data_IF_623069745973
#
_entry.id   IF_623069745973
#
_cell.length_a   1.000
_cell.length_b   1.000
_cell.length_c   1.000
_cell.angle_alpha   90.00
_cell.angle_beta   90.00
_cell.angle_gamma   90.00
#
_symmetry.space_group_name_H-M   'P 1'
#
loop_
_entity.id
_entity.type
_entity.pdbx_description
1 polymer ?
#
# COMPACT_ATOMS: atom_id res chain seq x y z
N UNK A 1 22.66 -1.61 -6.90
CA UNK A 1 20.90 -1.45 -7.61
C UNK A 1 20.45 -1.73 -6.98
N UNK A 2 19.57 -0.91 -7.69
CA UNK A 2 17.64 -0.52 -6.95
C UNK A 2 17.51 -1.43 -8.27
N UNK A 3 15.93 -2.03 -7.24
CA UNK A 3 15.53 -1.66 -8.12
C UNK A 3 13.89 -1.53 -8.27
N UNK A 4 13.53 -1.22 -9.10
CA UNK A 4 11.98 0.06 -9.09
C UNK A 4 10.88 -0.89 -9.65
N UNK A 5 9.76 -1.44 -8.65
CA UNK A 5 9.09 -1.62 -9.11
C UNK A 5 7.81 -1.28 -9.13
N UNK A 6 6.73 -1.45 -10.18
CA UNK A 6 5.25 -0.50 -9.89
C UNK A 6 4.17 -1.12 -9.16
N UNK A 7 3.51 -0.43 -8.30
CA UNK A 7 2.74 -0.59 -7.53
C UNK A 7 1.30 -1.53 -8.41
N UNK A 8 0.53 -2.01 -7.90
CA UNK A 8 -0.90 -3.20 -8.08
C UNK A 8 -2.39 -2.25 -7.76
N UNK A 9 -3.08 -2.26 -8.52
CA UNK A 9 -4.58 -2.02 -7.77
C UNK A 9 -5.00 -3.26 -6.55
N UNK A 10 -4.62 -4.31 -7.08
CA UNK A 10 -4.99 -5.37 -6.55
C UNK A 10 -3.85 -5.56 -5.43
N UNK A 11 -4.52 -6.18 -3.85
CA UNK A 11 -3.96 -6.00 -2.27
C UNK A 11 -4.47 -6.81 -1.99
N UNK A 12 -3.69 -7.96 -0.58
CA UNK A 12 -3.99 -8.62 -0.30
C UNK A 12 -4.52 -8.17 1.07
N UNK A 13 -5.30 -8.34 1.30
CA UNK A 13 -6.17 -7.96 2.75
C UNK A 13 -5.93 -8.73 3.98
N UNK A 14 -5.02 -9.27 4.06
CA UNK A 14 -4.66 -9.86 5.29
C UNK A 14 -3.26 -9.81 5.82
N UNK A 15 -3.55 -8.40 6.60
CA UNK A 15 -2.64 -7.52 7.18
C UNK A 15 -2.49 -7.64 8.28
N UNK A 16 -0.84 -8.32 8.68
CA UNK A 16 -1.55 -8.55 10.24
C UNK A 16 -0.05 -7.46 11.44
N UNK A 17 0.59 -6.68 10.23
CA UNK A 17 2.23 -5.56 10.99
C UNK A 17 1.11 -4.95 11.64
N UNK A 18 2.03 -3.83 12.49
CA UNK A 18 1.60 -2.49 13.26
C UNK A 18 1.03 -1.46 12.60
N UNK A 19 0.53 -0.80 12.44
CA UNK A 19 0.02 0.50 11.85
C UNK A 19 1.99 1.18 11.15
N UNK A 20 1.35 1.87 10.26
CA UNK A 20 2.35 2.94 9.89
C UNK A 20 2.60 3.77 10.91
N UNK A 21 4.36 3.93 10.48
CA UNK A 21 4.66 4.79 11.45
C UNK A 21 6.14 5.35 10.63
N UNK A 22 6.99 6.72 10.98
CA UNK A 22 7.35 7.37 10.60
C UNK A 22 9.02 6.07 9.71
N UNK A 23 9.05 5.34 10.61
CA UNK A 23 10.26 4.24 10.02
C UNK A 23 9.50 3.47 9.07
N UNK A 24 8.27 3.05 8.27
CA UNK A 24 7.78 2.70 7.38
C UNK A 24 7.72 2.96 6.24
N UNK A 25 8.72 4.47 6.11
CA UNK A 25 9.31 5.08 5.23
C UNK A 25 10.30 5.50 4.65
N UNK A 26 11.16 5.19 3.27
CA UNK A 26 12.26 5.19 2.98
C UNK A 26 12.54 7.40 3.41
N UNK A 27 11.79 7.79 3.07
CA UNK A 27 12.24 9.26 3.45
C UNK A 27 11.56 9.98 4.60
N UNK A 28 12.25 10.04 5.83
CA UNK A 28 11.29 10.22 6.76
C UNK A 28 10.55 11.86 7.08
N UNK A 29 11.88 12.40 6.37
CA UNK A 29 11.12 13.85 6.37
C UNK A 29 10.21 14.22 5.70
N UNK A 30 9.26 13.43 4.69
CA UNK A 30 8.33 13.04 4.04
C UNK A 30 6.98 12.75 4.83
N UNK A 31 7.45 12.40 6.07
CA UNK A 31 5.95 11.84 6.95
C UNK A 31 5.13 12.47 7.59
N UNK A 32 5.46 13.69 7.58
CA UNK A 32 4.44 14.88 8.14
C UNK A 32 3.50 15.32 6.75
N UNK A 33 3.84 15.08 5.74
CA UNK A 33 3.39 15.55 4.67
C UNK A 33 2.44 14.02 4.07
N UNK A 34 2.36 12.77 4.27
CA UNK A 34 2.02 11.80 3.89
C UNK A 34 1.02 11.45 5.14
N UNK A 35 0.95 12.02 6.60
CA UNK A 35 -0.05 12.43 7.53
C UNK A 35 -1.13 13.10 7.46
N UNK A 36 -0.27 14.12 6.68
CA UNK A 36 -1.97 14.97 6.06
C UNK A 36 -2.50 14.55 4.61
N UNK A 37 -1.88 14.12 3.87
CA UNK A 37 -2.45 13.32 2.44
C UNK A 37 -3.15 12.24 3.34
N UNK A 38 -2.98 11.70 3.90
CA UNK A 38 -4.02 10.62 4.87
C UNK A 38 -5.00 10.90 5.84
N UNK A 39 -5.18 12.16 6.58
CA UNK A 39 -5.70 12.97 6.78
C UNK A 39 -7.21 13.50 5.74
N UNK A 40 -6.58 14.28 4.67
CA UNK A 40 -7.45 14.50 3.57
C UNK A 40 -8.17 13.52 3.14
N UNK A 41 -7.66 12.56 2.64
CA UNK A 41 -7.83 11.08 2.27
C UNK A 41 -9.45 10.86 3.34
N UNK A 42 -9.06 10.46 4.27
CA UNK A 42 -9.78 10.28 5.41
C UNK A 42 -11.13 11.00 5.43
N UNK A 43 -10.81 12.47 5.38
CA UNK A 43 -12.22 13.21 4.97
C UNK A 43 -12.77 13.16 3.84
N UNK A 44 -12.06 12.85 3.35
CA UNK A 44 -13.12 12.69 1.65
C UNK A 44 -14.01 11.41 1.71
N UNK A 45 -13.20 10.09 2.63
CA UNK A 45 -13.75 9.33 2.32
C UNK A 45 -15.31 9.46 3.35
N UNK A 46 -14.80 9.93 4.66
CA UNK A 46 -15.98 9.89 5.31
C UNK A 46 -17.07 10.84 4.85
N UNK A 47 -17.02 12.00 3.87
CA UNK A 47 -17.86 12.81 3.43
C UNK A 47 -18.56 12.73 2.50
N UNK A 48 -17.77 12.25 1.46
CA UNK A 48 -18.33 11.67 -0.06
C UNK A 48 -19.55 10.84 0.06
N UNK A 49 -20.37 11.53 -1.26
CA UNK A 49 -21.27 10.95 -1.98
C UNK A 49 -21.02 9.46 -1.88
N UNK A 50 -21.59 8.10 -2.17
CA UNK A 50 -22.15 6.56 -2.55
C UNK A 50 -21.31 6.92 -4.35
N UNK A 51 -21.08 7.84 -5.14
CA UNK A 51 -21.18 8.27 -6.65
C UNK A 51 -19.50 8.77 -6.53
N UNK A 52 -19.34 9.42 -5.77
CA UNK A 52 -17.89 9.78 -5.83
C UNK A 52 -17.13 8.73 -5.13
N UNK A 53 -17.30 8.36 -4.53
CA UNK A 53 -16.86 7.07 -3.98
C UNK A 53 -16.31 5.65 -4.94
N UNK A 54 -17.22 5.80 -5.49
CA UNK A 54 -17.83 4.53 -6.74
C UNK A 54 -16.76 5.02 -8.06
N UNK A 55 -16.83 6.57 -7.86
CA UNK A 55 -15.76 7.26 -8.90
C UNK A 55 -14.25 6.55 -9.15
N UNK A 56 -14.05 6.96 -7.63
CA UNK A 56 -12.38 7.09 -6.79
C UNK A 56 -11.86 5.66 -7.02
N UNK A 57 -12.81 4.96 -6.17
CA UNK A 57 -12.23 3.52 -6.58
C UNK A 57 -12.69 2.66 -7.95
N UNK A 58 -13.51 2.92 -8.37
CA UNK A 58 -13.37 2.51 -9.80
C UNK A 58 -14.79 1.13 -9.57
N UNK A 59 -14.95 1.72 -8.98
CA UNK A 59 -15.91 0.38 -7.83
C UNK A 59 -17.37 0.44 -8.01
N UNK A 60 -18.26 -0.14 -8.35
CA UNK A 60 -20.25 0.01 -8.27
C UNK A 60 -20.76 -0.76 -7.35
N UNK A 61 -20.07 -1.89 -6.35
CA UNK A 61 -20.90 -2.21 -5.81
C UNK A 61 -20.75 -1.58 -4.17
N UNK A 62 -21.39 -0.78 -3.58
CA UNK A 62 -21.32 -0.57 -2.31
C UNK A 62 -20.92 -1.14 -1.11
N UNK A 63 -20.96 -2.86 -1.13
CA UNK A 63 -20.85 -3.37 0.06
C UNK A 63 -18.84 -3.49 -0.02
N UNK A 64 -18.52 -3.88 -1.43
CA UNK A 64 -17.02 -3.54 -1.49
C UNK A 64 -16.24 -2.35 -1.32
N UNK A 65 -17.38 -0.86 -1.30
CA UNK A 65 -16.71 0.48 -1.35
C UNK A 65 -16.45 0.06 0.35
N UNK A 66 -17.24 -0.28 1.10
CA UNK A 66 -17.53 -0.13 2.90
C UNK A 66 -16.04 -0.80 3.19
N UNK A 67 -15.59 -1.66 2.52
CA UNK A 67 -13.85 -2.00 3.02
C UNK A 67 -13.11 -1.08 2.86
N UNK A 68 -13.35 0.05 2.07
CA UNK A 68 -12.15 0.69 2.06
C UNK A 68 -12.52 2.25 3.13
N UNK A 69 -13.69 2.51 3.48
CA UNK A 69 -14.19 3.46 4.73
C UNK A 69 -13.31 2.92 6.01
N UNK A 70 -12.15 2.87 5.90
CA UNK A 70 -11.26 2.71 6.91
C UNK A 70 -10.27 3.55 7.60
N UNK A 71 -9.71 4.18 8.58
CA UNK A 71 -8.53 4.91 9.09
C UNK A 71 -7.56 4.19 8.51
N UNK A 72 -6.78 4.63 7.65
CA UNK A 72 -5.33 3.88 7.23
C UNK A 72 -3.94 4.49 7.85
N UNK A 73 -4.46 5.28 8.95
CA UNK A 73 -3.40 5.67 9.76
C UNK A 73 -3.53 4.50 11.24
N UNK A 74 -4.67 3.43 11.17
CA UNK A 74 -5.04 2.77 11.97
C UNK A 74 -4.90 1.61 11.57
N UNK A 75 -4.48 0.90 9.85
CA UNK A 75 -5.06 -0.42 9.35
C UNK A 75 -3.80 -0.94 9.84
N UNK A 76 -4.08 -2.01 10.04
CA UNK A 76 -2.64 -2.77 10.07
C UNK A 76 -2.13 -2.75 8.85
N UNK A 77 -1.16 -3.35 8.64
CA UNK A 77 0.02 -3.31 7.43
C UNK A 77 0.69 -4.64 7.09
N UNK A 78 1.70 -4.79 6.27
CA UNK A 78 2.54 -5.60 5.50
C UNK A 78 3.73 -5.51 5.27
N UNK A 79 4.37 -6.00 4.89
CA UNK A 79 5.62 -5.72 3.67
C UNK A 79 4.91 -5.68 2.44
N UNK A 80 5.32 -4.55 1.71
CA UNK A 80 4.78 -3.78 0.24
C UNK A 80 4.96 -4.98 -0.72
N UNK A 81 6.14 -5.67 -0.92
CA UNK A 81 6.24 -6.84 -2.09
C UNK A 81 5.33 -8.23 -1.53
N UNK A 82 4.61 -8.61 -0.37
CA UNK A 82 3.38 -8.93 0.01
C UNK A 82 2.02 -8.39 -0.14
N UNK A 83 1.84 -7.16 -0.07
CA UNK A 83 0.53 -6.54 0.31
C UNK A 83 0.41 -6.19 -1.58
N UNK A 84 1.07 -6.09 -2.17
CA UNK A 84 0.32 -5.99 -3.72
C UNK A 84 0.41 -7.42 -4.41
N UNK A 85 -0.71 -7.50 -5.22
CA UNK A 85 -0.97 -9.00 -5.88
C UNK A 85 -1.12 -8.30 -7.01
N UNK A 86 -1.36 -9.63 -8.06
CA UNK A 86 -1.39 -9.69 -9.30
C UNK A 86 -0.66 -9.35 -10.38
N UNK A 87 -0.15 -9.85 -11.26
CA UNK A 87 0.53 -10.56 -12.88
C UNK A 87 2.36 -10.27 -11.59
N UNK A 88 2.54 -9.60 -11.87
CA UNK A 88 3.62 -8.68 -12.05
C UNK A 88 4.28 -9.52 -10.45
N UNK A 89 3.27 -9.62 -9.36
CA UNK A 89 3.97 -10.10 -8.15
C UNK A 89 3.58 -11.73 -8.26
N UNK A 90 2.53 -12.25 -9.31
CA UNK A 90 2.40 -13.28 -9.10
C UNK A 90 3.75 -14.48 -9.97
N UNK A 91 4.55 -13.65 -10.90
CA UNK A 91 5.25 -13.58 -11.41
C UNK A 91 6.76 -14.00 -10.63
N UNK A 92 6.84 -12.91 -9.95
CA UNK A 92 8.03 -12.61 -8.90
C UNK A 92 7.68 -14.01 -8.21
N UNK A 93 7.09 -14.36 -7.62
CA UNK A 93 6.23 -15.39 -6.44
C UNK A 93 7.66 -15.51 -5.40
N UNK A 94 7.67 -14.06 -4.46
CA UNK A 94 8.78 -13.81 -3.57
C UNK A 94 8.42 -15.09 -2.73
N UNK A 95 7.81 -15.35 -1.86
CA UNK A 95 7.40 -16.56 -0.84
C UNK A 95 7.83 -17.96 -1.46
N UNK A 96 7.82 -18.38 -2.77
CA UNK A 96 8.81 -19.28 -3.39
C UNK A 96 10.53 -19.24 -3.66
N UNK A 97 10.97 -18.03 -3.64
CA UNK A 97 12.68 -17.96 -3.67
C UNK A 97 13.02 -18.34 -2.40
N UNK A 98 14.40 -18.52 -2.51
CA UNK A 98 15.36 -18.75 -1.62
C UNK A 98 15.37 -17.52 -0.63
N UNK A 99 16.10 -17.72 0.49
CA UNK A 99 16.32 -17.07 1.57
C UNK A 99 17.20 -15.93 0.97
N UNK A 100 18.17 -15.88 0.34
CA UNK A 100 19.14 -14.92 -0.38
C UNK A 100 18.72 -14.51 -1.49
N UNK A 101 18.13 -14.39 -2.35
CA UNK A 101 17.13 -13.76 -3.34
C UNK A 101 15.85 -12.98 -2.44
N UNK A 102 15.04 -13.76 -1.67
CA UNK A 102 14.41 -12.76 -0.70
C UNK A 102 14.99 -11.90 0.03
N UNK A 103 16.20 -11.67 0.57
CA UNK A 103 16.52 -10.62 1.19
C UNK A 103 17.33 -10.09 0.12
N UNK A 104 17.82 -10.10 -1.17
CA UNK A 104 18.33 -9.55 -1.98
C UNK A 104 17.22 -8.17 -2.75
N UNK A 105 16.26 -8.81 -2.73
CA UNK A 105 14.92 -8.35 -2.58
C UNK A 105 14.58 -7.41 -1.94
N UNK A 106 14.25 -7.85 -0.97
CA UNK A 106 13.95 -6.51 0.36
C UNK A 106 14.88 -5.28 0.44
N UNK A 107 16.32 -5.82 0.25
CA UNK A 107 17.31 -4.53 0.07
C UNK A 107 17.26 -3.50 -0.83
N UNK A 108 16.87 -4.05 -1.87
CA UNK A 108 17.03 -3.17 -3.12
C UNK A 108 15.99 -3.06 -3.98
N UNK A 109 14.70 -3.27 -3.80
CA UNK A 109 13.70 -3.35 -3.98
C UNK A 109 12.46 -1.62 -3.95
N UNK A 110 12.35 -1.00 -4.45
CA UNK A 110 11.43 0.17 -4.54
C UNK A 110 10.07 0.26 -5.24
N UNK A 111 9.30 0.28 -4.49
CA UNK A 111 7.91 0.91 -5.16
C UNK A 111 6.80 2.01 -4.88
N UNK A 112 6.93 2.04 -5.66
CA UNK A 112 5.75 3.78 -6.12
C UNK A 112 4.53 3.85 -5.82
N UNK A 113 4.17 3.77 -4.77
CA UNK A 113 3.06 3.72 -4.24
C UNK A 113 2.35 5.61 -4.60
N UNK A 114 0.97 5.40 -5.30
CA UNK A 114 0.37 6.96 -5.50
C UNK A 114 0.01 7.30 -4.15
N UNK A 115 -0.50 6.85 -3.16
CA UNK A 115 -0.86 7.56 -1.53
C UNK A 115 0.25 7.67 -0.81
N UNK A 116 1.19 6.79 -0.86
CA UNK A 116 1.99 6.72 0.16
C UNK A 116 3.34 7.28 -0.13
N UNK A 117 3.81 7.32 -2.27
CA UNK A 117 4.58 7.70 -2.79
C UNK A 117 5.94 6.38 -2.42
N UNK A 118 7.19 6.90 -2.37
CA UNK A 118 8.48 5.51 -2.52
C UNK A 118 8.39 4.77 -1.75
N UNK A 119 8.32 3.37 -1.45
CA UNK A 119 8.17 2.59 -0.23
C UNK A 119 9.01 1.88 -0.28
N UNK A 120 9.76 0.82 0.79
CA UNK A 120 10.81 -0.21 0.61
C UNK A 120 9.82 -1.46 0.24
N UNK A 121 10.53 -2.37 -0.06
CA UNK A 121 9.42 -3.43 -0.08
C UNK A 121 9.10 -4.60 0.92
N UNK A 122 10.22 -4.46 1.85
CA UNK A 122 10.04 -4.98 3.29
C UNK A 122 8.64 -4.17 4.21
#
# INVERSE_FOLDING_TARGET
MKILFSPSESKNENCTKNPIDENSFIFKELFPYRMEDLKHYGEFIKNASLKNLQELFGIKNENEIDKFKHDLKQAPTQEAILLYTGVSYEYLNFKALDKKSQAYILENTLIFSNLFGVVRAN
#
